data_IF_100669902195
#
_entry.id   IF_100669902195
#
_cell.length_a   1.000
_cell.length_b   1.000
_cell.length_c   1.000
_cell.angle_alpha   90.00
_cell.angle_beta   90.00
_cell.angle_gamma   90.00
#
_symmetry.space_group_name_H-M   'P 1'
#
loop_
_entity.id
_entity.type
_entity.pdbx_description
1 polymer ?
#
# COMPACT_ATOMS: atom_id res chain seq x y z
N UNK A 1 0.85 11.49 12.55
CA UNK A 1 -0.16 12.16 11.87
C UNK A 1 -1.43 12.05 10.86
N UNK A 2 -2.45 12.55 11.48
CA UNK A 2 -3.54 12.46 9.83
C UNK A 2 -3.15 12.58 8.79
N UNK A 3 -3.74 12.18 7.91
CA UNK A 3 -3.56 12.82 6.11
C UNK A 3 -4.71 13.16 5.61
N UNK A 4 -5.55 13.81 5.57
CA UNK A 4 -6.34 14.65 5.19
C UNK A 4 -6.65 14.40 3.15
N UNK A 5 -7.42 13.50 2.83
CA UNK A 5 -7.83 14.04 1.42
C UNK A 5 -8.95 14.38 1.05
N UNK A 6 -9.44 14.40 -0.38
CA UNK A 6 -10.56 14.61 -0.66
C UNK A 6 -12.07 14.00 -0.36
N UNK A 7 -11.53 12.24 -0.23
CA UNK A 7 -12.72 11.52 0.15
C UNK A 7 -11.89 10.77 1.54
N UNK A 8 -11.03 10.24 1.53
CA UNK A 8 -10.47 9.62 2.46
C UNK A 8 -9.28 10.37 3.37
N UNK A 9 -9.00 9.48 4.46
CA UNK A 9 -8.37 9.94 5.79
C UNK A 9 -7.30 8.68 5.83
N UNK A 10 -6.29 9.14 5.97
CA UNK A 10 -5.24 8.12 6.55
C UNK A 10 -4.78 8.42 8.12
N UNK A 11 -5.71 7.62 8.90
CA UNK A 11 -4.89 7.56 10.80
C UNK A 11 -4.06 6.76 10.78
N UNK A 12 -3.29 7.07 11.74
CA UNK A 12 -2.01 6.08 12.21
C UNK A 12 -2.80 5.01 12.87
N UNK A 13 -2.54 3.72 13.04
CA UNK A 13 -3.13 2.63 13.07
C UNK A 13 -3.05 2.84 15.28
N UNK A 14 -4.59 2.73 15.90
CA UNK A 14 -4.76 2.69 17.15
C UNK A 14 -5.14 1.35 17.10
N UNK A 15 -5.00 0.57 19.34
CA UNK A 15 -5.62 -0.23 19.09
C UNK A 15 -7.25 -0.19 18.79
N UNK A 16 -7.75 0.66 18.42
CA UNK A 16 -9.46 1.08 18.34
C UNK A 16 -9.64 1.09 17.01
N UNK A 17 -8.57 0.50 15.89
CA UNK A 17 -8.66 -0.31 14.59
C UNK A 17 -8.56 -1.59 14.18
N UNK A 18 -7.91 -2.54 15.29
CA UNK A 18 -7.21 -3.68 15.03
C UNK A 18 -8.52 -4.02 14.62
N UNK A 19 -9.67 -4.26 15.45
CA UNK A 19 -10.89 -5.56 15.24
C UNK A 19 -11.36 -5.52 13.86
N UNK A 20 -11.49 -4.11 13.48
CA UNK A 20 -11.84 -3.90 11.95
C UNK A 20 -10.78 -4.25 10.85
N UNK A 21 -9.22 -4.14 11.68
CA UNK A 21 -8.64 -4.36 9.89
C UNK A 21 -8.28 -5.71 9.86
N UNK A 22 -8.43 -6.35 10.91
CA UNK A 22 -8.04 -8.15 11.20
C UNK A 22 -9.18 -8.42 10.38
N UNK A 23 -10.46 -8.20 10.45
CA UNK A 23 -11.77 -8.32 9.92
C UNK A 23 -11.55 -8.19 8.13
N UNK A 24 -10.96 -7.11 8.08
CA UNK A 24 -10.84 -6.96 6.45
C UNK A 24 -9.49 -7.62 5.66
N UNK A 25 -8.53 -7.65 6.89
CA UNK A 25 -7.23 -8.59 6.07
C UNK A 25 -7.84 -10.12 6.19
N UNK A 26 -8.62 -10.67 6.95
CA UNK A 26 -9.36 -11.87 6.44
C UNK A 26 -10.08 -12.36 5.15
N UNK A 27 -11.00 -10.92 4.20
CA UNK A 27 -11.24 -11.46 3.39
C UNK A 27 -10.39 -12.19 2.62
N UNK A 28 -11.43 -12.58 1.55
CA UNK A 28 -10.96 -13.78 0.61
C UNK A 28 -10.16 -13.04 -0.39
N UNK A 29 -10.90 -12.03 -0.90
CA UNK A 29 -10.22 -10.70 -1.88
C UNK A 29 -8.64 -10.30 -1.78
N UNK A 30 -9.04 -10.11 -0.32
CA UNK A 30 -7.50 -9.19 0.34
C UNK A 30 -6.57 -10.38 0.38
N UNK A 31 -7.07 -11.62 1.43
CA UNK A 31 -6.03 -12.75 1.54
C UNK A 31 -5.41 -12.84 -0.29
N UNK A 32 -6.43 -12.92 -1.39
CA UNK A 32 -5.74 -13.44 -2.64
C UNK A 32 -4.44 -12.54 -3.45
N UNK A 33 -4.36 -11.84 -2.36
CA UNK A 33 -3.21 -10.39 -3.07
C UNK A 33 -2.53 -10.35 -2.00
N UNK A 34 -2.47 -10.50 -0.70
CA UNK A 34 -1.84 -10.21 0.60
C UNK A 34 -1.44 -11.77 1.26
N UNK A 35 -2.29 -12.59 0.91
CA UNK A 35 -1.66 -14.10 1.36
C UNK A 35 -2.57 -13.78 2.69
N UNK A 36 -2.38 -15.16 3.81
CA UNK A 36 -2.88 -14.95 5.06
C UNK A 36 -1.47 -14.59 5.94
N UNK A 37 -2.20 -13.66 6.76
CA UNK A 37 -1.93 -12.97 7.96
C UNK A 37 -1.13 -14.45 8.46
N UNK A 38 0.38 -13.50 9.08
CA UNK A 38 1.48 -14.16 9.54
C UNK A 38 1.60 -13.41 10.57
N UNK A 39 1.62 -14.41 11.65
CA UNK A 39 1.27 -14.02 13.43
C UNK A 39 0.58 -12.73 13.50
N UNK A 40 1.13 -11.76 14.12
CA UNK A 40 0.13 -10.55 14.24
C UNK A 40 0.68 -9.28 13.22
N UNK A 41 0.40 -9.43 12.50
CA UNK A 41 0.58 -8.24 11.24
C UNK A 41 0.28 -6.88 11.45
N UNK A 42 -0.02 -6.01 12.60
CA UNK A 42 -0.27 -5.37 13.09
C UNK A 42 0.79 -5.06 14.20
N UNK A 43 1.45 -5.54 14.23
CA UNK A 43 2.94 -5.56 15.86
C UNK A 43 3.80 -4.32 15.24
N UNK A 44 3.91 -3.45 15.98
CA UNK A 44 4.71 -2.58 15.65
C UNK A 44 6.31 -3.36 15.05
N UNK A 45 6.57 -2.60 13.96
CA UNK A 45 8.39 -2.15 13.67
C UNK A 45 8.83 -0.69 13.27
N UNK A 46 9.96 -1.15 13.44
CA UNK A 46 10.61 0.08 13.69
C UNK A 46 10.86 0.96 12.34
N UNK A 47 10.67 0.67 10.83
CA UNK A 47 10.94 1.05 10.20
C UNK A 47 9.63 1.22 9.10
N UNK A 48 8.70 0.38 9.57
CA UNK A 48 7.34 0.65 8.83
C UNK A 48 5.89 1.57 10.05
N UNK A 49 5.34 2.56 8.98
CA UNK A 49 4.60 3.68 9.74
C UNK A 49 3.04 2.63 8.92
N UNK A 50 1.79 2.72 9.43
CA UNK A 50 0.85 2.33 9.22
C UNK A 50 -0.23 3.03 9.50
N UNK A 51 -1.21 3.44 8.31
CA UNK A 51 -2.38 3.80 8.14
C UNK A 51 -3.99 3.26 8.39
N UNK A 52 -4.22 3.66 9.20
CA UNK A 52 -6.23 2.90 8.78
C UNK A 52 -6.88 4.15 7.45
N UNK A 53 -7.07 2.76 6.53
CA UNK A 53 -7.99 4.49 5.49
C UNK A 53 -9.39 4.43 6.08
N UNK A 54 -9.88 5.99 6.10
CA UNK A 54 -11.34 5.89 6.32
C UNK A 54 -11.67 6.68 5.44
N UNK A 55 -13.01 5.99 5.12
CA UNK A 55 -14.47 6.89 4.29
C UNK A 55 -15.25 7.03 5.43
N UNK A 56 -16.08 8.53 5.47
CA UNK A 56 -17.32 8.77 6.25
C UNK A 56 -17.17 8.38 7.43
N UNK A 57 -16.11 8.05 8.12
CA UNK A 57 -15.61 8.01 9.84
C UNK A 57 -15.64 6.28 9.58
N UNK A 58 -15.88 4.95 8.65
CA UNK A 58 -15.71 4.37 8.75
C UNK A 58 -13.94 3.55 8.10
N UNK A 59 -14.03 2.06 8.80
CA UNK A 59 -12.35 2.16 8.47
C UNK A 59 -12.72 1.05 6.74
N UNK A 60 -11.93 1.59 5.83
CA UNK A 60 -12.62 0.70 4.51
C UNK A 60 -11.48 0.21 4.10
N UNK A 61 -10.03 0.24 4.72
CA UNK A 61 -9.04 -0.09 4.42
C UNK A 61 -7.71 0.33 5.45
N UNK A 62 -6.40 0.16 4.55
CA UNK A 62 -4.95 -0.17 5.34
C UNK A 62 -4.13 0.39 4.11
N UNK A 63 -3.24 1.14 4.34
CA UNK A 63 -2.41 1.46 3.92
C UNK A 63 -0.87 1.74 4.83
N UNK A 64 0.44 1.40 4.17
CA UNK A 64 1.59 1.36 5.19
C UNK A 64 2.70 1.78 4.55
N UNK A 65 3.75 2.42 5.13
CA UNK A 65 4.85 2.74 4.02
C UNK A 65 6.39 1.90 5.09
N UNK A 66 7.22 1.78 4.31
CA UNK A 66 8.34 1.43 5.01
C UNK A 66 9.80 2.20 4.31
N UNK A 67 10.84 2.23 5.06
CA UNK A 67 11.84 2.90 4.71
C UNK A 67 13.07 2.37 4.71
N UNK A 68 13.67 2.38 3.47
CA UNK A 68 15.55 1.87 3.36
C UNK A 68 16.35 3.07 3.57
N UNK A 69 16.51 2.65 4.93
CA UNK A 69 17.54 4.37 5.55
C UNK A 69 18.37 4.34 4.98
N UNK A 70 19.46 3.82 4.25
CA UNK A 70 20.68 3.35 3.90
C UNK A 70 21.01 5.10 2.97
N UNK A 71 21.68 5.66 3.23
CA UNK A 71 21.72 7.27 2.62
C UNK A 71 22.25 6.91 1.40
N UNK A 72 23.25 6.20 0.58
CA UNK A 72 23.22 5.42 -0.47
C UNK A 72 21.95 5.05 -1.44
N UNK A 73 20.86 4.34 -0.13
CA UNK A 73 19.64 3.81 -1.37
C UNK A 73 18.48 4.50 -0.76
N UNK A 74 18.18 5.84 -0.37
CA UNK A 74 17.16 5.98 0.53
C UNK A 74 16.23 5.78 -0.20
N UNK A 75 15.14 5.31 0.12
CA UNK A 75 13.71 5.01 -0.68
C UNK A 75 12.75 4.71 0.17
N UNK A 76 11.23 4.69 -0.13
CA UNK A 76 10.11 4.19 0.75
C UNK A 76 9.46 3.17 -0.41
N UNK A 77 9.33 2.14 0.41
CA UNK A 77 7.95 1.05 -0.16
C UNK A 77 6.56 1.42 0.34
N UNK A 78 5.73 1.03 -0.20
CA UNK A 78 4.73 1.25 0.16
C UNK A 78 3.21 0.33 -0.18
N UNK A 79 2.40 -0.38 0.32
CA UNK A 79 1.72 -1.92 0.41
C UNK A 79 0.13 -0.86 1.11
N UNK A 80 -0.89 -1.40 0.56
CA UNK A 80 -2.34 -0.82 0.81
C UNK A 80 -3.04 -2.46 0.11
N UNK A 81 -4.36 -2.46 1.20
CA UNK A 81 -5.77 -2.92 0.47
C UNK A 81 -6.65 -2.48 0.91
N UNK A 82 -7.95 -2.08 0.43
CA UNK A 82 -9.19 -1.80 0.50
C UNK A 82 -10.49 -2.68 0.67
N UNK A 83 -11.13 -2.81 1.59
CA UNK A 83 -12.41 -3.49 1.51
C UNK A 83 -12.76 -3.89 -0.04
N UNK A 84 -12.61 -5.11 -0.64
CA UNK A 84 -13.66 -4.98 -1.88
C UNK A 84 -15.02 -4.17 -1.91
N UNK A 85 -16.11 -3.88 -0.90
CA UNK A 85 -17.28 -3.63 -1.13
C UNK A 85 -16.83 -1.87 -1.36
N UNK A 86 -16.09 -1.16 -1.26
CA UNK A 86 -15.64 -0.19 -1.79
C UNK A 86 -14.86 0.04 -3.11
N UNK A 87 -14.25 -1.00 -4.16
CA UNK A 87 -13.87 -0.98 -4.97
C UNK A 87 -14.70 -0.51 -6.23
N UNK A 88 -13.41 -0.27 -7.09
CA UNK A 88 -14.35 0.63 -8.23
C UNK A 88 -14.81 1.88 -8.17
N UNK A 89 -14.16 2.51 -7.48
CA UNK A 89 -14.69 4.44 -6.73
C UNK A 89 -13.76 4.97 -6.65
N UNK A 90 -12.32 4.72 -7.02
CA UNK A 90 -10.72 5.54 -7.01
C UNK A 90 -10.51 5.73 -6.06
N UNK A 91 -10.82 4.82 -4.77
CA UNK A 91 -10.04 4.97 -3.79
C UNK A 91 -8.97 4.70 -3.23
N UNK A 92 -8.66 3.62 -3.89
CA UNK A 92 -6.96 2.87 -4.05
C UNK A 92 -6.05 4.09 -4.37
N UNK A 93 -6.59 4.39 -5.48
CA UNK A 93 -5.78 5.37 -6.20
C UNK A 93 -5.85 6.59 -5.67
N UNK A 94 -7.05 7.21 -4.58
CA UNK A 94 -6.44 8.22 -3.69
C UNK A 94 -6.08 8.08 -2.91
N UNK A 95 -5.85 7.37 -1.82
CA UNK A 95 -4.88 6.79 -0.79
C UNK A 95 -3.59 6.40 -1.55
N UNK A 96 -3.67 5.66 -2.31
CA UNK A 96 -2.06 6.32 -2.71
C UNK A 96 -1.68 7.30 -3.12
N UNK A 97 -2.31 8.16 -3.85
CA UNK A 97 -1.92 9.72 -4.28
C UNK A 97 -1.95 10.47 -2.80
N UNK A 98 -2.38 10.31 -1.69
CA UNK A 98 -2.33 11.08 -0.38
C UNK A 98 -0.92 10.86 0.15
N UNK A 99 -0.60 9.42 0.16
CA UNK A 99 0.09 8.78 0.82
C UNK A 99 1.60 9.29 0.11
N UNK A 100 2.03 9.07 -1.11
CA UNK A 100 3.03 9.82 -2.14
C UNK A 100 2.95 11.01 -1.82
N UNK A 101 1.93 11.78 -2.08
CA UNK A 101 2.72 13.52 -1.78
C UNK A 101 2.89 13.45 -0.55
N UNK A 102 2.67 13.08 0.95
CA UNK A 102 3.28 13.04 1.98
C UNK A 102 4.92 12.90 2.15
N UNK A 103 4.84 11.38 1.30
CA UNK A 103 6.31 10.94 1.24
C UNK A 103 7.45 11.78 0.89
N UNK A 104 6.59 12.64 -0.64
CA UNK A 104 7.50 13.26 -1.49
C UNK A 104 7.78 14.69 -0.70
N UNK A 105 6.88 15.03 -0.38
CA UNK A 105 6.64 16.73 0.04
C UNK A 105 7.21 16.62 1.35
N UNK A 106 6.96 15.95 2.38
CA UNK A 106 7.04 16.17 4.06
C UNK A 106 8.49 15.27 4.25
N UNK A 107 8.47 13.98 3.78
CA UNK A 107 9.60 13.34 3.56
C UNK A 107 10.87 13.11 3.07
N UNK A 108 10.87 13.72 1.74
CA UNK A 108 11.49 14.11 0.61
C UNK A 108 12.31 12.80 -0.22
N UNK A 109 11.14 12.07 -0.09
CA UNK A 109 11.97 10.92 -0.86
C UNK A 109 11.72 11.12 -2.29
N UNK A 110 12.78 10.60 -3.03
CA UNK A 110 12.96 10.89 -4.84
C UNK A 110 12.68 9.91 -5.34
N UNK A 111 12.32 8.35 -4.37
CA UNK A 111 11.81 7.35 -5.12
C UNK A 111 11.05 6.73 -4.29
N UNK A 112 9.82 5.90 -4.96
CA UNK A 112 8.88 5.11 -3.97
C UNK A 112 9.05 3.71 -4.91
N UNK A 113 8.89 2.80 -4.15
CA UNK A 113 8.67 1.43 -4.63
C UNK A 113 7.03 0.41 -4.04
N UNK A 114 6.80 0.40 -5.24
CA UNK A 114 5.55 -0.72 -4.99
C UNK A 114 5.52 -1.89 -5.77
N UNK A 115 5.08 -3.09 -4.86
CA UNK A 115 5.31 -4.70 -5.88
C UNK A 115 4.28 -5.45 -5.81
N UNK A 116 2.97 -4.94 -7.05
CA UNK A 116 1.94 -5.73 -6.54
C UNK A 116 2.18 -7.28 -7.30
N UNK A 117 1.56 -7.92 -7.10
CA UNK A 117 1.55 -9.58 -8.14
C UNK A 117 1.26 -8.97 -9.43
N UNK A 118 1.77 -9.36 -10.21
CA UNK A 118 1.77 -9.92 -11.75
C UNK A 118 0.66 -9.86 -12.96
N UNK A 119 -0.26 -10.73 -11.94
CA UNK A 119 -1.64 -11.30 -11.94
C UNK A 119 -2.85 -10.16 -11.34
N UNK A 120 -2.08 -9.14 -10.77
CA UNK A 120 -3.27 -8.26 -9.99
C UNK A 120 -3.06 -6.69 -11.16
N UNK A 121 -3.79 -7.14 -11.82
CA UNK A 121 -4.04 -6.21 -13.32
C UNK A 121 -4.52 -4.65 -13.23
N UNK A 122 -5.36 -4.59 -12.07
CA UNK A 122 -6.29 -3.88 -11.47
C UNK A 122 -5.68 -2.99 -11.04
N UNK A 123 -4.82 -3.80 -9.83
CA UNK A 123 -3.70 -2.81 -8.85
C UNK A 123 -2.53 -1.69 -9.75
N UNK A 124 -2.40 -2.77 -11.00
CA UNK A 124 -1.01 -2.49 -11.52
C UNK A 124 -1.62 -1.09 -12.35
N UNK A 125 -2.96 -1.41 -13.01
CA UNK A 125 -3.74 -0.10 -13.57
C UNK A 125 -3.80 1.09 -12.88
N UNK A 126 -4.26 0.83 -11.39
CA UNK A 126 -4.36 2.35 -10.33
C UNK A 126 -2.92 2.79 -10.06
N UNK A 127 -1.81 1.86 -10.06
CA UNK A 127 -0.84 2.48 -9.46
C UNK A 127 0.04 3.18 -11.02
N UNK A 128 -0.23 2.82 -11.96
CA UNK A 128 -0.05 3.83 -13.08
C UNK A 128 -0.62 4.87 -13.23
N UNK A 129 -1.70 5.18 -12.51
CA UNK A 129 -2.31 6.78 -12.68
C UNK A 129 -1.71 7.52 -11.39
N UNK A 130 -1.22 7.06 -10.50
CA UNK A 130 -0.11 7.83 -10.06
C UNK A 130 1.26 7.82 -10.14
N UNK A 131 1.65 7.20 -11.46
CA UNK A 131 2.73 7.69 -12.32
C UNK A 131 3.89 6.91 -11.73
N UNK A 132 3.47 5.27 -11.48
CA UNK A 132 4.39 4.04 -10.96
C UNK A 132 4.46 3.92 -12.84
N UNK A 133 5.62 3.48 -12.57
CA UNK A 133 6.73 2.50 -13.78
C UNK A 133 6.67 1.32 -13.47
N UNK A 134 6.35 0.22 -14.71
CA UNK A 134 7.35 -1.17 -14.31
C UNK A 134 8.74 -1.25 -14.22
N UNK A 135 10.14 -1.80 -13.57
CA UNK A 135 10.57 -2.02 -13.33
C UNK A 135 11.67 -3.11 -13.95
N UNK A 136 11.10 -4.01 -13.56
CA UNK A 136 10.71 -5.82 -14.05
C UNK A 136 10.42 -6.70 -12.88
N UNK A 137 9.76 -7.97 -13.50
CA UNK A 137 9.44 -9.20 -12.86
C UNK A 137 9.65 -9.77 -12.05
N UNK A 138 9.41 -9.71 -10.34
CA UNK A 138 10.45 -10.09 -9.49
C UNK A 138 10.28 -12.49 -9.47
N UNK A 139 10.36 -13.03 -10.36
CA UNK A 139 10.05 -14.23 -10.58
C UNK A 139 9.83 -15.00 -9.30
N UNK A 140 8.98 -15.70 -8.87
CA UNK A 140 8.71 -16.93 -7.85
C UNK A 140 8.76 -15.60 -6.42
N UNK A 141 8.56 -14.52 -6.17
CA UNK A 141 8.73 -13.56 -5.21
C UNK A 141 8.16 -13.55 -4.00
N UNK A 142 6.66 -14.08 -4.36
CA UNK A 142 5.92 -13.96 -3.10
C UNK A 142 5.26 -15.80 -2.58
N UNK A 143 4.85 -15.93 -1.71
CA UNK A 143 4.41 -17.25 -1.55
C UNK A 143 2.90 -17.34 -1.33
N UNK A 144 2.21 -18.00 -2.04
CA UNK A 144 1.05 -17.94 -2.56
C UNK A 144 0.52 -19.56 -1.73
N UNK A 145 0.63 -20.15 -0.61
CA UNK A 145 0.63 -21.39 0.35
C UNK A 145 1.63 -22.14 -0.11
N UNK A 146 2.14 -23.76 0.54
CA UNK A 146 2.76 -24.68 0.51
C UNK A 146 3.70 -24.85 -1.02
N UNK A 147 4.64 -24.18 -1.00
CA UNK A 147 5.47 -24.86 -2.42
C UNK A 147 4.87 -24.15 -3.61
N UNK A 148 3.85 -23.08 -3.80
CA UNK A 148 3.83 -22.14 -4.70
C UNK A 148 3.97 -20.77 -4.39
N UNK A 149 5.11 -20.45 -5.42
CA UNK A 149 5.52 -19.14 -5.61
C UNK A 149 4.54 -18.07 -6.81
N UNK A 150 4.44 -16.93 -6.38
CA UNK A 150 3.88 -15.69 -7.89
C UNK A 150 5.18 -14.69 -8.19
N UNK A 151 5.29 -14.41 -8.98
CA UNK A 151 5.48 -13.63 -9.43
C UNK A 151 4.98 -11.88 -9.18
N UNK A 152 6.22 -11.63 -8.77
CA UNK A 152 5.71 -9.69 -8.73
C UNK A 152 6.31 -8.81 -9.73
N UNK A 153 5.66 -7.44 -9.97
CA UNK A 153 5.91 -7.24 -10.64
C UNK A 153 6.57 -5.31 -9.56
N UNK A 154 7.64 -5.22 -9.69
CA UNK A 154 8.56 -4.40 -9.11
C UNK A 154 7.81 -2.96 -9.91
N UNK A 155 7.37 -1.77 -9.18
CA UNK A 155 7.57 -0.88 -9.57
C UNK A 155 7.77 0.32 -9.54
N UNK A 156 8.26 1.33 -9.60
CA UNK A 156 9.18 2.73 -8.80
C UNK A 156 7.83 4.13 -9.67
N UNK A 157 8.70 4.86 -8.43
CA UNK A 157 7.72 6.27 -9.14
C UNK A 157 8.82 7.19 -8.63
N UNK A 158 9.50 7.77 -9.33
CA UNK A 158 10.31 9.20 -9.01
C UNK A 158 9.67 9.98 -8.97
N UNK A 159 9.94 11.32 -7.77
CA UNK A 159 9.35 12.54 -7.49
C UNK A 159 8.85 13.04 -8.36
N UNK A 160 9.52 13.81 -9.27
CA UNK A 160 9.18 14.31 -10.63
C UNK A 160 8.01 13.74 -11.54
N UNK A 161 8.35 12.48 -11.35
CA UNK A 161 6.99 11.80 -12.63
C UNK A 161 5.99 11.64 -11.84
N UNK A 162 5.61 12.10 -10.09
CA UNK A 162 4.37 11.85 -9.58
C UNK A 162 3.21 12.81 -10.08
N UNK A 163 1.99 11.68 -10.33
CA UNK A 163 0.74 12.41 -10.70
C UNK A 163 0.11 12.99 -9.62
N UNK A 164 -0.51 14.03 -9.06
CA UNK A 164 -1.10 14.50 -8.53
C UNK A 164 -2.68 14.48 -8.46
N UNK A 165 -3.13 14.07 -9.45
CA UNK A 165 -4.51 14.19 -9.94
C UNK A 165 -5.30 15.26 -11.07
#
# INVERSE_FOLDING_TARGET
MTLEGPRVRLVPVGPEHRERLNELRRLPEVVRWWKEPWGDWLAEEADTVRYAVLLEGEIVGYVQWWEDGQPLYRHAGVDLFLDPAVHGRGLGTETLRLLCAHLIDEHGFHRLVIDPEVENEVAIASFRKVGFRPVGVMRRYIRDGPGDWKDCLLMDLLAEEFVRG
#
